data_IF_841427373278
#
_entry.id   IF_841427373278
#
_cell.length_a   1.000
_cell.length_b   1.000
_cell.length_c   1.000
_cell.angle_alpha   90.00
_cell.angle_beta   90.00
_cell.angle_gamma   90.00
#
_symmetry.space_group_name_H-M   'P 1'
#
loop_
_entity.id
_entity.type
_entity.pdbx_description
1 polymer ?
#
# COMPACT_ATOMS: atom_id res chain seq x y z
N UNK A 1 37.49 -42.68 -7.97
CA UNK A 1 36.95 -42.31 -6.62
C UNK A 1 35.53 -41.25 -7.17
N UNK A 2 34.21 -42.24 -7.40
CA UNK A 2 33.18 -41.51 -7.75
C UNK A 2 32.38 -41.20 -6.77
N UNK A 3 32.41 -39.72 -6.31
CA UNK A 3 31.66 -38.36 -5.32
C UNK A 3 30.20 -38.47 -6.01
N UNK A 4 29.18 -39.36 -5.99
CA UNK A 4 27.43 -39.38 -6.37
C UNK A 4 26.84 -38.66 -5.14
N UNK A 5 26.63 -37.50 -5.54
CA UNK A 5 25.79 -36.47 -4.67
C UNK A 5 24.34 -36.99 -4.88
N UNK A 6 23.30 -37.80 -3.71
CA UNK A 6 22.48 -37.46 -3.98
C UNK A 6 21.14 -36.68 -3.63
N UNK A 7 20.80 -35.26 -4.48
CA UNK A 7 19.48 -34.66 -4.10
C UNK A 7 18.32 -35.05 -3.88
N UNK A 8 18.31 -35.63 -2.25
CA UNK A 8 16.69 -36.32 -2.42
C UNK A 8 15.98 -35.28 -1.73
N UNK A 9 14.77 -34.89 -2.50
CA UNK A 9 13.87 -33.85 -1.53
C UNK A 9 13.44 -32.88 -2.05
N UNK A 10 14.23 -32.48 -3.33
CA UNK A 10 13.70 -31.46 -4.39
C UNK A 10 12.29 -30.79 -4.77
N UNK A 11 11.75 -32.07 -5.09
CA UNK A 11 10.51 -32.42 -4.88
C UNK A 11 9.54 -31.71 -3.80
N UNK A 12 9.79 -32.53 -2.47
CA UNK A 12 9.08 -32.24 -1.51
C UNK A 12 9.61 -30.73 -0.80
N UNK A 13 10.66 -30.25 -1.19
CA UNK A 13 10.58 -28.37 -0.91
C UNK A 13 10.64 -27.50 -1.63
N UNK A 14 10.14 -28.08 -3.10
CA UNK A 14 9.01 -26.93 -4.31
C UNK A 14 7.91 -26.81 -3.81
N UNK A 15 7.37 -28.22 -3.15
CA UNK A 15 5.82 -29.00 -3.02
C UNK A 15 5.47 -27.66 -1.20
N UNK A 16 6.14 -27.43 -0.51
CA UNK A 16 6.25 -26.84 0.59
C UNK A 16 6.78 -25.23 -0.11
N UNK A 17 7.51 -24.48 -0.69
CA UNK A 17 7.65 -23.23 -1.50
C UNK A 17 6.04 -23.14 -2.46
N UNK A 18 5.34 -23.71 -2.92
CA UNK A 18 3.91 -23.53 -3.46
C UNK A 18 2.99 -23.27 -2.36
N UNK A 19 3.04 -24.39 -1.27
CA UNK A 19 2.01 -24.17 -0.44
C UNK A 19 2.20 -22.84 0.29
N UNK A 20 3.58 -22.46 0.19
CA UNK A 20 3.84 -21.26 1.27
C UNK A 20 3.25 -20.10 0.40
N UNK A 21 3.30 -20.00 -0.63
CA UNK A 21 3.09 -19.20 -1.54
C UNK A 21 0.94 -18.58 -1.77
N UNK A 22 1.02 -20.25 -1.58
CA UNK A 22 -0.55 -19.98 -1.51
C UNK A 22 -1.18 -19.21 -0.23
N UNK A 23 -0.41 -20.11 0.60
CA UNK A 23 -0.79 -19.42 2.30
C UNK A 23 -0.37 -17.85 2.74
N UNK A 24 0.66 -17.32 1.26
CA UNK A 24 0.89 -16.06 1.55
C UNK A 24 0.05 -15.35 0.79
N UNK A 25 -0.87 -15.39 -0.34
CA UNK A 25 -1.79 -14.91 -1.37
C UNK A 25 -2.89 -13.81 -0.28
N UNK A 26 -3.43 -15.00 0.63
CA UNK A 26 -4.62 -13.73 1.04
C UNK A 26 -3.83 -12.55 1.85
N UNK A 27 -2.83 -12.87 2.84
CA UNK A 27 -2.15 -11.75 3.47
C UNK A 27 -1.58 -10.49 2.71
N UNK A 28 -1.27 -11.12 1.49
CA UNK A 28 -0.85 -10.16 0.51
C UNK A 28 -1.65 -8.99 0.01
N UNK A 29 -2.99 -9.80 -0.20
CA UNK A 29 -3.95 -9.47 -0.62
C UNK A 29 -4.49 -8.08 0.29
N UNK A 30 -4.71 -8.56 1.63
CA UNK A 30 -5.19 -7.22 2.59
C UNK A 30 -3.88 -6.60 2.86
N UNK A 31 -2.55 -6.70 2.77
CA UNK A 31 -2.06 -5.54 2.72
C UNK A 31 -1.45 -4.86 1.81
N UNK A 32 -2.23 -4.89 0.55
CA UNK A 32 -2.36 -4.28 -0.66
C UNK A 32 -3.45 -3.57 -0.65
N UNK A 33 -4.25 -3.98 -0.21
CA UNK A 33 -5.94 -3.24 0.39
C UNK A 33 -5.53 -2.04 1.49
N UNK A 34 -4.85 -2.87 2.37
CA UNK A 34 -4.60 -1.84 3.58
C UNK A 34 -3.74 -0.59 2.81
N UNK A 35 -2.44 -0.91 2.36
CA UNK A 35 -1.58 0.09 1.81
C UNK A 35 -2.21 1.08 0.75
N UNK A 36 -3.29 0.89 0.08
CA UNK A 36 -4.62 1.56 -0.65
C UNK A 36 -5.30 2.38 0.11
N UNK A 37 -5.90 2.02 1.66
CA UNK A 37 -6.62 3.24 2.44
C UNK A 37 -5.38 3.66 2.78
N UNK A 38 -4.52 3.10 3.24
CA UNK A 38 -3.01 4.26 3.70
C UNK A 38 -2.96 5.17 2.72
N UNK A 39 -2.59 5.20 1.76
CA UNK A 39 -2.57 6.58 0.39
C UNK A 39 -3.63 6.94 0.70
N UNK A 40 -4.83 6.48 0.24
CA UNK A 40 -6.36 7.26 0.52
C UNK A 40 -6.42 7.70 1.38
N UNK A 41 -5.78 7.91 2.57
CA UNK A 41 -5.77 8.60 3.67
C UNK A 41 -4.95 10.01 4.37
N UNK A 42 -3.73 9.75 3.56
CA UNK A 42 -2.44 10.48 3.51
C UNK A 42 -2.80 11.64 1.97
N UNK A 43 -4.09 10.54 1.18
CA UNK A 43 -4.13 12.10 0.33
C UNK A 43 -5.12 12.76 0.60
N UNK A 44 -5.96 12.33 1.35
CA UNK A 44 -7.13 12.95 1.65
C UNK A 44 -6.38 14.48 3.30
N UNK A 45 -5.76 13.97 3.95
CA UNK A 45 -5.60 14.24 4.85
C UNK A 45 -4.84 15.48 4.26
N UNK A 46 -3.38 15.80 3.32
CA UNK A 46 -3.15 16.62 2.96
C UNK A 46 -4.04 17.93 2.21
N UNK A 47 -4.96 17.12 1.53
CA UNK A 47 -5.93 18.12 1.43
C UNK A 47 -6.67 18.79 2.53
N UNK A 48 -6.81 18.38 3.02
CA UNK A 48 -8.19 18.73 4.66
C UNK A 48 -6.60 19.53 5.35
N UNK A 49 -5.93 19.04 5.80
CA UNK A 49 -5.10 19.19 6.92
C UNK A 49 -4.05 20.38 6.38
N UNK A 50 -3.37 21.35 7.14
CA UNK A 50 -2.25 21.75 6.98
C UNK A 50 -2.55 22.99 6.82
N UNK A 51 -1.72 24.54 6.92
CA UNK A 51 -1.76 26.05 6.32
C UNK A 51 -1.25 25.78 5.09
N UNK A 52 -2.11 26.70 4.43
CA UNK A 52 -2.34 26.90 2.89
C UNK A 52 -2.01 28.33 3.01
N UNK A 53 -1.30 28.87 2.30
CA UNK A 53 -0.21 30.00 2.34
C UNK A 53 -0.51 30.80 0.80
N UNK A 54 -1.73 29.94 0.33
CA UNK A 54 -1.85 30.84 -1.19
C UNK A 54 -2.61 31.55 -0.87
N UNK A 55 -3.38 32.42 -2.10
CA UNK A 55 -4.51 34.00 -2.36
C UNK A 55 -5.76 33.60 -1.35
N UNK A 56 -5.94 34.09 -0.67
CA UNK A 56 -7.46 34.42 0.19
C UNK A 56 -8.43 35.02 -0.83
N UNK A 57 -9.12 34.16 -1.13
CA UNK A 57 -10.38 34.78 -1.71
C UNK A 57 -11.98 34.82 -0.91
N UNK A 58 -12.74 36.01 -1.17
CA UNK A 58 -13.94 35.93 -0.55
C UNK A 58 -15.05 35.55 -1.49
N UNK A 59 -15.64 34.08 -1.14
CA UNK A 59 -16.71 33.91 -1.94
C UNK A 59 -18.13 34.71 -1.29
N UNK A 60 -19.58 34.53 -2.22
CA UNK A 60 -20.41 35.28 -1.61
C UNK A 60 -21.65 34.15 -1.37
N UNK A 61 -21.78 33.16 -2.28
CA UNK A 61 -22.66 31.98 -2.59
C UNK A 61 -22.22 30.54 -1.53
N UNK A 62 -22.08 30.72 -0.34
CA UNK A 62 -22.19 31.56 0.68
C UNK A 62 -21.13 32.16 0.91
N UNK A 63 -21.50 33.33 1.51
CA UNK A 63 -19.96 34.24 1.76
C UNK A 63 -18.93 33.16 2.97
N UNK A 64 -17.85 33.17 2.41
CA UNK A 64 -16.97 32.77 3.04
C UNK A 64 -15.89 32.95 3.12
N UNK A 65 -14.78 32.92 3.53
CA UNK A 65 -13.09 33.10 3.29
C UNK A 65 -12.29 31.62 2.95
N UNK A 66 -11.86 31.57 1.70
CA UNK A 66 -11.31 30.54 1.00
C UNK A 66 -9.47 30.83 1.01
N UNK A 67 -9.24 30.62 1.20
CA UNK A 67 -7.46 30.26 1.22
C UNK A 67 -7.02 29.47 0.27
N UNK A 68 -6.50 29.95 -0.76
CA UNK A 68 -6.03 28.79 -1.82
C UNK A 68 -4.56 28.09 -0.97
N UNK A 69 -4.40 26.99 -2.02
CA UNK A 69 -3.12 26.28 -1.91
C UNK A 69 -2.02 27.14 -2.59
N UNK A 70 -0.37 27.75 -2.32
CA UNK A 70 0.50 27.74 -2.93
C UNK A 70 1.06 26.88 -3.95
N UNK A 71 2.09 27.00 -5.12
CA UNK A 71 2.47 26.05 -5.65
C UNK A 71 3.72 24.98 -4.76
N UNK A 72 3.33 23.47 -5.28
CA UNK A 72 3.97 22.76 -4.13
C UNK A 72 3.30 22.24 -3.06
N UNK A 73 2.25 23.17 -2.74
CA UNK A 73 1.34 22.53 -1.58
C UNK A 73 0.24 21.70 -1.99
N UNK A 74 -0.31 21.02 -1.16
CA UNK A 74 -1.56 19.79 -1.58
C UNK A 74 -2.46 20.79 -1.81
N UNK A 75 -3.40 20.59 -2.71
CA UNK A 75 -4.86 21.58 -2.77
C UNK A 75 -5.74 21.56 -1.67
N UNK A 76 -5.81 23.08 -1.65
CA UNK A 76 -6.73 23.36 -0.25
C UNK A 76 -8.43 22.43 -0.85
N UNK A 77 -8.63 22.05 0.35
CA UNK A 77 -10.48 21.61 0.38
C UNK A 77 -11.04 23.14 0.31
N UNK A 78 -12.17 23.19 -0.86
CA UNK A 78 -13.29 24.32 -0.30
C UNK A 78 -14.07 23.53 -0.37
N UNK A 79 -14.62 22.67 -1.16
CA UNK A 79 -16.31 22.04 -1.22
C UNK A 79 -16.58 20.75 -1.21
N UNK A 80 -15.22 20.46 -0.64
CA UNK A 80 -15.10 18.40 -0.73
C UNK A 80 -14.95 17.89 -2.12
N UNK A 81 -14.77 17.90 -2.93
CA UNK A 81 -15.65 17.50 -3.93
C UNK A 81 -13.88 16.37 -4.45
N UNK A 82 -12.94 17.30 -4.11
CA UNK A 82 -11.78 16.47 -4.64
C UNK A 82 -11.41 14.93 -4.01
N UNK A 83 -11.88 15.36 -2.58
CA UNK A 83 -11.59 14.95 -1.45
C UNK A 83 -12.81 13.38 -1.77
N UNK A 84 -13.47 13.78 -1.82
CA UNK A 84 -15.22 13.09 -2.22
C UNK A 84 -14.55 12.08 -3.62
N UNK A 85 -13.69 12.62 -4.22
CA UNK A 85 -13.54 11.71 -5.47
C UNK A 85 -12.30 10.66 -5.86
N UNK A 86 -11.63 10.65 -4.68
CA UNK A 86 -10.47 9.96 -4.61
C UNK A 86 -10.97 8.61 -3.58
N UNK A 87 -10.71 7.46 -4.54
CA UNK A 87 -11.36 6.34 -4.12
C UNK A 87 -10.16 4.91 -4.61
N UNK A 88 -10.65 4.05 -3.61
CA UNK A 88 -9.99 2.91 -4.12
C UNK A 88 -10.80 2.45 -4.71
N UNK A 89 -10.00 1.24 -5.35
CA UNK A 89 -10.96 0.31 -6.43
C UNK A 89 -9.47 -0.92 -6.69
N UNK A 90 -9.88 -2.12 -6.11
CA UNK A 90 -9.63 -2.94 -6.65
C UNK A 90 -10.06 -3.72 -8.30
N UNK A 91 -8.49 -4.02 -8.53
CA UNK A 91 -8.42 -4.31 -10.08
C UNK A 91 -7.84 -6.00 -10.22
N UNK A 92 -8.43 -6.53 -9.67
CA UNK A 92 -8.13 -8.49 -9.86
C UNK A 92 -7.98 -8.77 -8.49
N UNK A 93 -7.21 -9.68 -8.70
CA UNK A 93 -7.36 -10.17 -6.79
C UNK A 93 -5.40 -9.62 -5.96
N UNK A 94 -4.56 -9.09 -6.93
CA UNK A 94 -3.14 -8.71 -6.31
C UNK A 94 -3.12 -7.35 -6.85
N UNK A 95 -4.21 -6.62 -6.91
CA UNK A 95 -3.69 -5.30 -7.43
C UNK A 95 -5.05 -4.07 -7.24
N UNK A 96 -4.67 -3.16 -6.69
CA UNK A 96 -5.44 -2.31 -6.00
C UNK A 96 -4.99 -0.72 -6.75
N UNK A 97 -5.69 -0.31 -6.78
CA UNK A 97 -5.73 1.04 -7.86
C UNK A 97 -6.22 2.49 -6.90
N UNK A 98 -5.66 3.07 -6.67
CA UNK A 98 -6.40 4.63 -5.49
C UNK A 98 -6.29 5.52 -6.84
N UNK A 99 -7.40 6.35 -6.96
CA UNK A 99 -7.55 7.37 -8.21
C UNK A 99 -8.65 8.39 -7.84
N UNK A 100 -8.44 9.33 -8.42
CA UNK A 100 -8.71 10.72 -8.23
C UNK A 100 -9.86 10.68 -9.45
N UNK A 101 -11.47 10.18 -9.26
CA UNK A 101 -12.44 10.83 -10.49
C UNK A 101 -12.78 12.02 -10.46
N UNK A 102 -11.93 12.98 -9.76
CA UNK A 102 -12.44 14.10 -10.51
C UNK A 102 -11.51 15.18 -11.80
N UNK A 103 -12.10 15.72 -12.49
CA UNK A 103 -11.33 15.78 -13.63
C UNK A 103 -10.14 16.56 -13.58
N UNK A 104 -10.27 17.62 -13.17
CA UNK A 104 -8.91 18.55 -12.37
C UNK A 104 -7.97 18.05 -11.75
N UNK A 105 -8.09 16.84 -11.33
CA UNK A 105 -6.53 16.17 -10.52
C UNK A 105 -5.56 15.85 -10.69
N UNK A 106 -5.41 15.71 -12.28
CA UNK A 106 -4.57 15.92 -13.30
C UNK A 106 -3.48 16.91 -13.35
N UNK A 107 -4.47 17.97 -13.06
CA UNK A 107 -4.05 19.41 -13.24
C UNK A 107 -3.75 19.82 -11.98
N UNK A 108 -3.88 19.70 -11.05
CA UNK A 108 -3.40 19.86 -9.75
C UNK A 108 -2.38 18.78 -9.35
N UNK A 109 -2.15 17.68 -9.50
CA UNK A 109 -1.37 17.09 -9.71
C UNK A 109 -0.01 16.96 -10.49
N UNK A 110 -0.13 17.38 -11.56
CA UNK A 110 0.96 17.58 -12.72
C UNK A 110 1.33 19.14 -12.71
N UNK A 111 0.37 19.86 -12.66
CA UNK A 111 0.28 21.38 -13.54
C UNK A 111 -0.56 21.43 -14.74
N UNK A 112 -0.10 22.66 -15.41
CA UNK A 112 -0.32 22.88 -16.70
C UNK A 112 0.37 24.05 -16.84
N UNK A 113 0.19 24.36 -18.66
CA UNK A 113 1.26 25.78 -18.96
C UNK A 113 1.01 27.10 -18.10
N UNK A 114 -0.36 26.98 -17.04
CA UNK A 114 -0.30 28.35 -16.43
C UNK A 114 -0.82 27.62 -15.04
N UNK A 115 -0.13 27.28 -14.56
CA UNK A 115 -0.67 26.74 -13.44
C UNK A 115 0.46 25.83 -12.66
N UNK A 116 0.94 25.66 -11.85
CA UNK A 116 2.24 25.34 -11.14
C UNK A 116 1.49 23.93 -10.34
N UNK A 117 2.44 22.69 -10.35
CA UNK A 117 2.03 21.60 -9.78
C UNK A 117 1.33 21.91 -7.85
N UNK A 118 0.41 20.83 -7.77
CA UNK A 118 0.23 21.22 -6.24
C UNK A 118 -0.41 19.67 -5.84
N UNK A 119 0.88 18.77 -5.68
CA UNK A 119 0.79 17.35 -5.62
C UNK A 119 0.11 16.99 -4.50
N UNK A 120 -0.07 16.18 -4.32
CA UNK A 120 -1.22 15.34 -3.04
C UNK A 120 -1.06 13.93 -3.42
N UNK A 121 -0.99 13.27 -4.84
CA UNK A 121 -1.01 11.85 -4.53
C UNK A 121 -0.15 10.99 -4.43
N UNK A 122 1.05 11.44 -5.04
CA UNK A 122 2.48 11.54 -4.87
C UNK A 122 3.26 11.68 -4.00
N UNK A 123 2.79 13.06 -3.10
CA UNK A 123 3.58 12.72 -2.01
C UNK A 123 3.15 12.04 -0.53
N UNK A 124 1.73 11.30 -0.82
CA UNK A 124 0.47 10.38 0.05
C UNK A 124 1.80 9.36 -0.17
N UNK A 125 2.11 8.60 -1.36
CA UNK A 125 2.44 7.46 -1.52
C UNK A 125 3.34 7.14 -1.26
N UNK A 126 4.65 8.59 -1.55
CA UNK A 126 5.84 8.11 -0.89
C UNK A 126 5.47 8.39 0.35
N UNK A 127 4.99 9.31 1.24
CA UNK A 127 4.72 8.69 2.75
C UNK A 127 4.22 7.59 3.29
N UNK A 128 3.57 6.87 2.28
CA UNK A 128 2.77 5.38 2.90
C UNK A 128 3.79 4.14 2.14
N UNK A 129 4.60 4.54 1.50
CA UNK A 129 5.57 3.48 1.39
C UNK A 129 6.18 2.62 2.07
N UNK A 130 6.90 3.35 3.15
CA UNK A 130 7.92 2.66 3.71
C UNK A 130 7.02 1.81 5.39
N UNK A 131 5.98 2.15 5.99
CA UNK A 131 4.52 2.03 5.93
C UNK A 131 4.33 0.35 5.83
N UNK A 132 3.79 0.66 4.17
CA UNK A 132 3.12 -0.44 3.30
C UNK A 132 4.53 -1.71 3.38
N UNK A 133 5.92 -1.28 3.07
CA UNK A 133 6.96 -2.05 3.12
C UNK A 133 7.36 -2.88 4.33
N UNK A 134 7.05 -2.03 5.72
CA UNK A 134 7.21 -3.26 6.74
C UNK A 134 6.35 -3.99 7.23
N UNK A 135 5.03 -3.52 6.49
CA UNK A 135 4.17 -4.17 6.79
C UNK A 135 3.90 -5.45 6.23
N UNK A 136 4.24 -6.10 5.12
CA UNK A 136 5.14 -6.71 3.59
C UNK A 136 6.00 -7.68 4.47
N UNK A 137 7.24 -6.88 5.21
CA UNK A 137 7.94 -7.83 5.50
C UNK A 137 7.70 -8.55 6.97
N UNK A 138 7.20 -8.01 7.98
CA UNK A 138 6.62 -8.30 9.26
C UNK A 138 6.14 -9.43 8.87
N UNK A 139 4.77 -9.74 7.57
CA UNK A 139 3.80 -10.97 7.73
C UNK A 139 4.81 -11.20 7.12
N UNK A 140 5.46 -11.54 5.96
CA UNK A 140 6.58 -12.16 5.22
C UNK A 140 7.50 -13.22 6.71
N UNK A 141 7.85 -12.51 7.81
CA UNK A 141 9.04 -13.54 8.77
C UNK A 141 8.22 -13.87 9.17
N UNK A 142 6.84 -13.37 9.90
CA UNK A 142 6.35 -14.40 10.67
C UNK A 142 5.80 -15.47 10.18
N UNK A 143 5.48 -15.63 8.87
CA UNK A 143 4.93 -16.76 7.78
C UNK A 143 6.15 -17.70 7.98
N UNK A 144 7.18 -17.12 7.32
CA UNK A 144 8.00 -18.32 7.72
C UNK A 144 8.66 -18.83 8.87
N UNK A 145 8.50 -18.07 9.71
CA UNK A 145 8.92 -18.48 11.57
C UNK A 145 7.95 -19.49 11.76
N UNK A 146 6.31 -19.45 11.41
CA UNK A 146 5.51 -20.84 11.91
C UNK A 146 5.90 -21.77 10.75
N UNK A 147 6.25 -21.96 10.15
CA UNK A 147 6.29 -22.63 8.75
C UNK A 147 7.55 -23.89 9.76
N UNK A 148 8.96 -22.43 9.98
CA UNK A 148 10.14 -23.60 10.63
C UNK A 148 9.58 -24.21 12.00
N UNK A 149 8.69 -23.61 12.41
CA UNK A 149 8.27 -24.05 13.81
C UNK A 149 7.69 -25.16 13.65
N UNK A 150 6.49 -25.67 12.28
CA UNK A 150 5.95 -26.48 11.95
C UNK A 150 6.75 -27.77 11.56
N UNK A 151 7.57 -27.75 10.42
CA UNK A 151 8.76 -28.28 9.99
C UNK A 151 9.76 -28.93 11.58
N UNK A 152 10.00 -28.61 12.49
CA UNK A 152 10.85 -29.03 13.69
C UNK A 152 9.91 -29.87 14.25
N UNK A 153 8.64 -29.54 14.87
CA UNK A 153 7.59 -30.05 15.44
C UNK A 153 7.47 -31.73 14.83
N UNK A 154 7.44 -31.80 13.18
CA UNK A 154 7.26 -32.44 12.64
C UNK A 154 8.58 -33.35 12.46
N UNK A 155 9.62 -33.06 12.28
CA UNK A 155 11.04 -33.98 12.62
C UNK A 155 11.12 -34.49 14.03
N UNK A 156 10.29 -33.78 14.77
CA UNK A 156 10.90 -34.43 16.05
C UNK A 156 9.52 -35.57 16.53
N UNK A 157 8.37 -35.49 16.01
CA UNK A 157 7.33 -36.52 16.41
C UNK A 157 8.30 -37.25 15.17
N UNK A 158 8.85 -37.74 13.90
CA UNK A 158 9.25 -38.42 13.51
C UNK A 158 10.26 -39.51 14.35
N UNK A 159 11.28 -38.55 14.84
CA UNK A 159 12.24 -39.59 15.45
C UNK A 159 11.57 -40.15 17.04
N UNK A 160 10.83 -39.78 17.60
CA UNK A 160 9.77 -40.81 18.26
C UNK A 160 9.09 -41.87 18.33
N UNK A 161 8.57 -41.44 16.55
CA UNK A 161 7.92 -42.65 15.88
C UNK A 161 8.71 -43.87 15.33
N UNK A 162 9.78 -43.88 15.89
CA UNK A 162 11.16 -45.06 15.09
C UNK A 162 11.44 -45.52 16.36
N UNK A 163 11.64 -45.14 17.51
CA UNK A 163 12.26 -45.65 18.85
C UNK A 163 11.16 -46.78 19.48
N UNK A 164 9.89 -46.75 18.70
CA UNK A 164 8.72 -47.81 19.65
C UNK A 164 8.54 -48.76 18.28
#
# INVERSE_FOLDING_TARGET
>A
MQVQIKVSNIKKALKQLKTLQKDLEPDFQEIVKGGAQLIRGEAIKSIQSGAKSGIVYEKYNPRRTHRASAPGEAPASDTGNLVSKIIVRQDGKDKTNVESNAHYSAYLEYGTSKMEPRPFMFPAFEKSRKPIEQAVFKRVVKKIEEMTKWVISQSAYKQQSIML
#
